data_IF_983695447073
#
_entry.id   IF_983695447073
#
_cell.length_a   1.000
_cell.length_b   1.000
_cell.length_c   1.000
_cell.angle_alpha   90.00
_cell.angle_beta   90.00
_cell.angle_gamma   90.00
#
_symmetry.space_group_name_H-M   'P 1'
#
loop_
_entity.id
_entity.type
_entity.pdbx_description
1 polymer ?
#
# COMPACT_ATOMS: atom_id res chain seq x y z
N UNK A 1 3.77 -17.45 6.87
CA UNK A 1 4.44 -16.29 6.53
C UNK A 1 3.79 -15.11 7.33
N UNK A 2 4.53 -14.11 7.56
CA UNK A 2 4.12 -12.37 8.11
C UNK A 2 4.26 -11.41 6.72
N UNK A 3 3.03 -10.80 6.61
CA UNK A 3 2.92 -9.72 5.49
C UNK A 3 2.77 -8.30 5.96
N UNK A 4 3.44 -7.15 6.11
CA UNK A 4 2.79 -6.13 6.49
C UNK A 4 2.81 -4.76 5.40
N UNK A 5 1.15 -4.48 5.50
CA UNK A 5 0.69 -3.32 5.09
C UNK A 5 0.06 -1.83 6.02
N UNK A 6 0.30 -0.93 4.88
CA UNK A 6 -0.37 -0.31 6.13
C UNK A 6 -1.65 0.37 6.28
N UNK A 7 -1.58 1.61 7.63
CA UNK A 7 -3.03 1.69 7.71
C UNK A 7 -3.82 2.74 6.72
N UNK A 8 -2.85 3.59 6.25
CA UNK A 8 -3.16 4.77 5.66
C UNK A 8 -3.87 4.15 4.64
N UNK A 9 -3.84 2.54 3.84
CA UNK A 9 -3.86 2.21 2.73
C UNK A 9 -3.91 2.68 1.17
N UNK A 10 -3.53 1.70 0.58
CA UNK A 10 -3.02 2.39 -0.76
C UNK A 10 -3.88 1.88 -2.02
N UNK A 11 -4.99 2.39 -2.51
CA UNK A 11 -5.88 1.61 -3.31
C UNK A 11 -5.12 2.07 -4.84
N UNK A 12 -5.05 1.08 -5.61
CA UNK A 12 -5.42 -0.61 -5.68
C UNK A 12 -4.29 -1.26 -5.14
N UNK A 13 -3.07 -1.13 -4.85
CA UNK A 13 -2.21 -2.22 -4.13
C UNK A 13 -2.80 -2.92 -2.97
N UNK A 14 -2.58 -2.23 -1.66
CA UNK A 14 -3.17 -2.84 -0.70
C UNK A 14 -4.51 -1.46 0.30
N UNK A 15 -5.12 -2.39 0.17
CA UNK A 15 -6.69 -1.76 1.33
C UNK A 15 -7.52 -2.41 1.96
N UNK A 16 -8.30 -1.85 2.57
CA UNK A 16 -9.49 -2.97 3.32
C UNK A 16 -10.92 -3.15 2.53
N UNK A 17 -10.96 -4.12 2.49
CA UNK A 17 -12.65 -4.55 1.60
C UNK A 17 -13.61 -3.38 2.48
N UNK A 18 -14.36 -2.62 1.32
CA UNK A 18 -15.41 -2.01 2.12
C UNK A 18 -16.71 -2.76 1.87
N UNK A 19 -17.64 -3.28 3.03
CA UNK A 19 -19.00 -3.96 2.90
C UNK A 19 -20.06 -2.42 3.26
N UNK A 20 -20.83 -2.34 2.24
CA UNK A 20 -21.84 -0.94 2.66
C UNK A 20 -21.16 0.28 3.36
N UNK A 21 -19.90 0.41 2.76
CA UNK A 21 -19.37 1.81 3.19
C UNK A 21 -18.52 1.36 4.72
N UNK A 22 -18.81 0.58 5.10
CA UNK A 22 -17.39 0.39 6.53
C UNK A 22 -16.42 -0.75 5.61
N UNK A 23 -15.58 -0.01 6.55
CA UNK A 23 -14.13 -0.77 6.38
C UNK A 23 -14.09 -2.39 7.17
N UNK A 24 -13.95 -3.24 6.58
CA UNK A 24 -13.95 -4.63 7.25
C UNK A 24 -12.01 -5.09 7.82
N UNK A 25 -12.13 -6.53 8.00
CA UNK A 25 -10.36 -6.60 8.62
C UNK A 25 -10.32 -7.17 7.47
N UNK A 26 -11.03 -7.68 6.01
CA UNK A 26 -10.52 -8.64 4.30
C UNK A 26 -9.31 -7.21 4.54
N UNK A 27 -8.08 -7.59 4.21
CA UNK A 27 -7.40 -6.79 3.19
C UNK A 27 -6.96 -7.71 1.79
N UNK A 28 -7.34 -6.43 0.43
CA UNK A 28 -7.75 -6.68 -0.66
C UNK A 28 -6.43 -5.88 -1.52
N UNK A 29 -6.16 -5.83 -2.44
CA UNK A 29 -5.05 -5.14 -3.80
C UNK A 29 -4.18 -6.07 -4.28
N UNK A 30 -3.69 -5.44 -5.33
CA UNK A 30 -2.92 -6.11 -6.49
C UNK A 30 -1.48 -6.95 -4.83
N UNK A 31 -1.13 -6.15 -4.14
CA UNK A 31 -0.31 -6.46 -3.35
C UNK A 31 -0.57 -8.18 -2.47
N UNK A 32 -1.70 -8.42 -2.09
CA UNK A 32 -2.33 -9.18 -1.90
C UNK A 32 -3.09 -10.52 -2.37
N UNK A 33 -3.02 -10.08 -4.03
CA UNK A 33 -3.00 -10.97 -4.70
C UNK A 33 -2.14 -11.50 -5.49
N UNK A 34 -1.18 -10.99 -5.65
CA UNK A 34 0.02 -11.69 -6.06
C UNK A 34 0.77 -12.69 -4.97
N UNK A 35 0.83 -11.98 -3.61
CA UNK A 35 0.81 -12.89 -3.01
C UNK A 35 0.16 -14.30 -2.58
N UNK A 36 -0.43 -14.41 -2.53
CA UNK A 36 -2.19 -15.41 -2.58
C UNK A 36 -1.41 -16.51 -4.55
N UNK A 37 -1.22 -15.65 -5.44
CA UNK A 37 -0.65 -16.50 -6.58
C UNK A 37 0.81 -16.86 -6.12
N UNK A 38 1.25 -16.68 -5.48
CA UNK A 38 2.60 -17.27 -5.62
C UNK A 38 2.51 -17.99 -4.33
N UNK A 39 2.21 -17.88 -3.21
CA UNK A 39 2.15 -18.66 -1.98
C UNK A 39 1.06 -20.00 -1.73
N UNK A 40 -0.13 -19.46 -2.84
CA UNK A 40 -0.95 -20.90 -2.75
C UNK A 40 -0.57 -22.32 -3.98
N UNK A 41 -0.06 -21.48 -4.85
CA UNK A 41 0.92 -22.40 -5.54
C UNK A 41 2.10 -23.42 -4.90
N UNK A 42 3.00 -23.29 -3.70
CA UNK A 42 3.32 -23.60 -2.89
C UNK A 42 3.29 -24.21 -1.72
N UNK A 43 1.84 -24.03 -1.21
CA UNK A 43 1.24 -24.37 0.16
C UNK A 43 1.59 -23.93 1.26
N UNK A 44 2.13 -22.48 1.06
CA UNK A 44 2.65 -21.89 2.39
C UNK A 44 1.33 -20.84 2.86
N UNK A 45 1.36 -21.25 4.19
CA UNK A 45 0.29 -20.44 5.09
C UNK A 45 1.18 -19.16 4.77
N UNK A 46 0.37 -17.77 5.08
CA UNK A 46 0.18 -16.25 5.30
C UNK A 46 -0.80 -15.99 6.08
N UNK A 47 -0.56 -14.88 6.50
CA UNK A 47 -1.06 -13.49 7.59
C UNK A 47 -0.36 -12.25 6.91
N UNK A 48 -1.98 -11.34 6.22
CA UNK A 48 -1.60 -9.91 6.27
C UNK A 48 -1.97 -8.84 7.27
N UNK A 49 -1.04 -8.36 7.88
CA UNK A 49 -1.17 -7.46 9.42
C UNK A 49 -0.78 -6.24 8.93
N UNK A 50 -1.81 -5.34 9.53
CA UNK A 50 -1.91 -3.71 9.04
C UNK A 50 -1.52 -3.29 9.80
N UNK A 51 -0.98 -2.23 10.00
CA UNK A 51 0.20 -1.44 11.17
C UNK A 51 0.42 -0.27 10.63
N UNK A 52 0.48 0.80 11.30
CA UNK A 52 1.12 2.32 10.92
C UNK A 52 2.60 1.87 10.09
N UNK A 53 3.06 2.36 9.32
CA UNK A 53 4.09 2.26 8.18
C UNK A 53 5.54 2.06 8.83
N UNK A 54 5.91 2.86 9.90
CA UNK A 54 7.26 3.07 10.32
C UNK A 54 7.33 1.62 11.36
N UNK A 55 6.11 1.18 11.81
CA UNK A 55 5.66 0.18 12.51
C UNK A 55 5.99 -1.23 11.80
N UNK A 56 5.63 -1.32 10.19
CA UNK A 56 5.83 -2.20 9.65
C UNK A 56 7.69 -2.48 9.51
N UNK A 57 8.10 -0.96 9.18
CA UNK A 57 9.07 -1.52 8.47
C UNK A 57 10.37 -1.93 10.04
N UNK A 58 9.79 -1.40 11.10
CA UNK A 58 10.86 -1.36 12.10
C UNK A 58 10.83 -3.37 12.52
N UNK A 59 9.24 -3.24 12.65
CA UNK A 59 8.74 -4.94 12.68
C UNK A 59 9.76 -5.74 11.74
N UNK A 60 9.84 -5.42 10.59
CA UNK A 60 10.70 -6.48 9.68
C UNK A 60 12.33 -6.63 10.26
N UNK A 61 12.47 -5.63 10.26
CA UNK A 61 14.27 -5.63 11.12
C UNK A 61 14.09 -6.09 12.11
N UNK A 62 13.41 -6.25 13.03
CA UNK A 62 13.15 -7.62 14.35
C UNK A 62 12.73 -8.64 13.87
N UNK A 63 12.35 -9.58 12.99
CA UNK A 63 11.49 -10.64 12.28
C UNK A 63 10.16 -10.78 12.44
N UNK A 64 9.80 -9.48 13.48
CA UNK A 64 8.29 -9.65 13.43
C UNK A 64 7.10 -9.45 12.86
N UNK A 65 7.91 -9.09 11.46
CA UNK A 65 6.95 -9.77 9.99
C UNK A 65 8.31 -9.86 9.29
N UNK A 66 7.80 -10.31 8.13
CA UNK A 66 8.36 -11.11 7.40
C UNK A 66 8.98 -10.42 6.21
N UNK A 67 7.61 -9.78 5.59
CA UNK A 67 7.63 -8.70 4.36
C UNK A 67 6.96 -7.62 4.65
N UNK A 68 7.62 -6.68 4.06
CA UNK A 68 6.41 -5.37 3.99
C UNK A 68 6.35 -4.97 2.41
N UNK A 69 5.20 -4.48 2.07
CA UNK A 69 4.19 -4.38 0.96
C UNK A 69 4.67 -3.35 0.04
N UNK A 70 4.65 -2.96 -0.82
CA UNK A 70 5.12 -1.53 -1.70
C UNK A 70 6.21 -0.96 -1.41
N UNK A 71 7.07 -1.40 -0.61
CA UNK A 71 8.19 -0.21 -0.17
C UNK A 71 9.22 0.35 -1.29
N UNK A 72 8.86 0.76 -1.91
CA UNK A 72 10.11 1.62 -3.05
C UNK A 72 11.44 1.56 -2.40
N UNK A 73 12.54 1.34 -3.99
CA UNK A 73 13.67 1.20 -2.94
C UNK A 73 14.71 2.62 -2.74
N UNK A 74 15.09 2.56 -2.07
CA UNK A 74 16.50 3.78 -1.44
C UNK A 74 17.17 3.58 -1.21
N UNK A 75 18.57 4.31 -1.09
CA UNK A 75 20.06 3.43 -0.61
C UNK A 75 19.82 3.02 0.64
N UNK A 76 19.08 3.66 1.76
CA UNK A 76 19.02 3.56 3.49
C UNK A 76 18.23 1.57 3.69
N UNK A 77 17.01 1.85 2.58
CA UNK A 77 16.38 0.12 2.17
C UNK A 77 17.29 -0.88 2.06
N UNK A 78 18.21 -0.15 0.71
CA UNK A 78 18.72 -1.16 -0.14
C UNK A 78 19.95 -2.41 1.26
N UNK A 79 20.04 -0.60 2.28
CA UNK A 79 21.36 -1.36 3.41
C UNK A 79 20.41 -2.15 4.57
N UNK A 80 19.40 -1.84 4.66
CA UNK A 80 18.44 -2.17 6.01
C UNK A 80 17.67 -3.23 5.55
N UNK A 81 17.75 -3.65 4.44
CA UNK A 81 15.88 -4.66 3.42
C UNK A 81 16.95 -5.77 3.10
N UNK A 82 16.20 -6.93 2.68
CA UNK A 82 16.13 -7.94 1.51
C UNK A 82 15.18 -7.41 0.61
N UNK A 83 15.88 -6.78 -0.42
CA UNK A 83 14.49 -6.78 -1.47
C UNK A 83 14.46 -7.52 -2.16
N UNK A 84 12.80 -7.54 -2.71
CA UNK A 84 12.39 -8.62 -4.14
C UNK A 84 12.80 -8.11 -5.51
N UNK A 85 12.47 -9.15 -6.51
CA UNK A 85 12.58 -8.44 -7.77
C UNK A 85 11.19 -7.54 -8.00
N UNK A 86 11.67 -6.43 -8.68
CA UNK A 86 10.67 -5.01 -8.53
C UNK A 86 9.14 -6.13 -9.15
N UNK A 87 8.00 -5.83 -9.01
CA UNK A 87 6.67 -6.44 -9.26
C UNK A 87 5.91 -5.34 -9.67
N UNK A 88 5.92 -4.04 -9.87
CA UNK A 88 5.18 -2.89 -10.43
C UNK A 88 6.30 -1.55 -10.24
N UNK A 89 6.17 -0.51 -11.28
CA UNK A 89 6.32 0.77 -10.92
C UNK A 89 5.62 1.59 -11.04
N UNK A 90 5.56 2.88 -10.43
CA UNK A 90 4.79 4.29 -10.31
C UNK A 90 5.10 5.49 -11.18
N UNK A 91 4.44 6.00 -12.04
CA UNK A 91 5.22 7.05 -12.49
C UNK A 91 4.45 8.35 -12.42
N UNK A 92 4.90 9.17 -11.99
CA UNK A 92 4.22 10.43 -11.99
C UNK A 92 3.60 10.90 -13.58
N UNK A 93 2.15 11.60 -13.03
CA UNK A 93 1.88 12.15 -14.51
C UNK A 93 1.20 13.70 -13.85
N UNK A 94 1.87 14.21 -14.55
CA UNK A 94 0.86 15.55 -14.49
C UNK A 94 -0.93 15.94 -15.04
N UNK A 95 -1.49 15.53 -14.44
CA UNK A 95 -3.00 16.11 -15.16
C UNK A 95 -3.48 17.91 -15.30
N UNK A 96 -4.10 18.21 -16.08
CA UNK A 96 -4.12 19.54 -15.88
C UNK A 96 -5.63 19.94 -16.77
N UNK A 97 -6.11 20.26 -15.70
CA UNK A 97 -8.05 20.82 -16.07
C UNK A 97 -8.05 20.88 -17.54
N UNK A 98 -9.33 20.47 -17.91
CA UNK A 98 -9.46 21.07 -19.53
C UNK A 98 -10.06 21.85 -19.40
N UNK A 99 -10.65 22.47 -18.88
CA UNK A 99 -11.55 24.23 -18.58
C UNK A 99 -10.99 24.67 -17.42
N UNK A 100 -10.52 25.70 -17.33
CA UNK A 100 -10.20 26.82 -16.38
C UNK A 100 -11.52 26.75 -15.84
N UNK A 101 -10.74 26.46 -14.10
CA UNK A 101 -12.82 26.91 -12.94
C UNK A 101 -12.86 28.43 -13.25
N UNK A 102 -14.08 28.58 -13.27
CA UNK A 102 -14.69 29.52 -13.36
C UNK A 102 -14.64 30.58 -12.47
N UNK A 103 -14.12 31.73 -12.27
CA UNK A 103 -13.24 32.24 -10.51
C UNK A 103 -14.62 31.88 -9.91
N UNK A 104 -14.61 31.81 -8.89
CA UNK A 104 -15.88 31.75 -7.47
C UNK A 104 -16.04 33.51 -7.35
N UNK A 105 -17.23 33.71 -7.85
CA UNK A 105 -17.79 34.99 -7.36
C UNK A 105 -17.76 34.92 -5.79
N UNK A 106 -16.66 36.05 -5.24
CA UNK A 106 -16.71 36.34 -3.78
C UNK A 106 -18.01 36.50 -3.51
N UNK A 107 -18.82 36.45 -2.42
CA UNK A 107 -20.47 36.79 -2.22
C UNK A 107 -19.98 37.89 -1.47
N UNK A 108 -19.98 39.44 -1.91
CA UNK A 108 -20.21 40.50 -1.31
C UNK A 108 -20.80 40.68 0.12
N UNK A 109 -19.91 41.11 1.21
CA UNK A 109 -20.51 41.06 2.44
C UNK A 109 -22.01 42.11 1.98
N UNK A 110 -23.13 41.81 2.80
CA UNK A 110 -23.95 42.49 3.09
C UNK A 110 -23.94 43.70 3.81
#
# INVERSE_FOLDING_TARGET
>A
MRFCGETGEWPPFNFLERKEGVKTTNSLGYDIDMVKAILSKHQIDYQIIILPWKRCLSDALKGKVHVVFSASTNPQRDKDYLLTTTYYSVQPMLVFATQTPTPIQDKQPA
#
